data_IF_308701297079
#
_entry.id   IF_308701297079
#
_cell.length_a   1.000
_cell.length_b   1.000
_cell.length_c   1.000
_cell.angle_alpha   90.00
_cell.angle_beta   90.00
_cell.angle_gamma   90.00
#
_symmetry.space_group_name_H-M   'P 1'
#
loop_
_entity.id
_entity.type
_entity.pdbx_description
1 polymer ?
#
# COMPACT_ATOMS: atom_id res chain seq x y z
N UNK A 1 2.95 -44.86 -22.25
CA UNK A 1 2.43 -43.48 -22.08
C UNK A 1 2.64 -42.68 -20.76
N UNK A 2 2.57 -41.44 -20.37
CA UNK A 2 3.11 -40.59 -19.48
C UNK A 2 2.06 -40.30 -18.63
N UNK A 3 2.26 -40.50 -17.51
CA UNK A 3 1.18 -39.77 -16.72
C UNK A 3 1.49 -37.94 -16.30
N UNK A 4 0.47 -37.23 -16.59
CA UNK A 4 0.54 -35.94 -16.40
C UNK A 4 1.38 -35.22 -14.97
N UNK A 5 1.92 -33.91 -14.74
CA UNK A 5 2.54 -33.75 -13.37
C UNK A 5 1.22 -33.07 -12.69
N UNK A 6 1.20 -33.53 -11.60
CA UNK A 6 0.07 -32.69 -10.30
C UNK A 6 0.20 -31.36 -10.59
N UNK A 7 -0.27 -30.63 -10.38
CA UNK A 7 -0.16 -29.28 -10.02
C UNK A 7 0.00 -28.71 -8.33
N UNK A 8 0.68 -27.77 -7.63
CA UNK A 8 0.95 -27.80 -6.14
C UNK A 8 0.18 -27.49 -5.71
N UNK A 9 -0.52 -27.64 -4.72
CA UNK A 9 -1.84 -27.16 -4.12
C UNK A 9 -1.36 -25.89 -3.64
N UNK A 10 -2.67 -24.82 -4.01
CA UNK A 10 -2.17 -23.59 -3.29
C UNK A 10 -2.95 -23.29 -1.81
N UNK A 11 -2.40 -22.91 -0.67
CA UNK A 11 -3.05 -22.83 0.83
C UNK A 11 -4.02 -22.37 0.37
N UNK A 12 -5.28 -23.05 1.10
CA UNK A 12 -7.10 -22.68 1.68
C UNK A 12 -6.70 -22.43 3.08
N UNK A 13 -7.65 -21.50 3.83
CA UNK A 13 -7.57 -21.30 5.09
C UNK A 13 -8.32 -22.18 5.56
N UNK A 14 -7.91 -22.91 7.03
CA UNK A 14 -9.07 -23.25 7.82
C UNK A 14 -10.04 -22.48 8.68
N UNK A 15 -11.54 -22.83 8.22
CA UNK A 15 -12.48 -22.24 9.38
C UNK A 15 -13.82 -21.32 8.12
N UNK A 16 -13.60 -22.21 6.87
CA UNK A 16 -14.72 -21.84 6.01
C UNK A 16 -16.05 -22.80 6.41
N UNK A 17 -16.94 -22.79 6.98
CA UNK A 17 -18.39 -23.77 6.71
C UNK A 17 -18.14 -24.65 6.68
N UNK A 18 -18.64 -25.80 8.15
CA UNK A 18 -19.43 -27.38 7.54
C UNK A 18 -20.78 -26.65 7.16
N UNK A 19 -20.62 -27.52 5.55
CA UNK A 19 -22.69 -27.89 5.24
C UNK A 19 -21.92 -29.12 4.21
N UNK A 20 -23.10 -30.02 4.52
CA UNK A 20 -22.41 -31.33 4.01
C UNK A 20 -23.39 -31.77 2.45
N UNK A 21 -22.79 -31.98 1.52
CA UNK A 21 -22.88 -32.18 -0.40
C UNK A 21 -24.36 -33.31 -0.07
N UNK A 22 -25.41 -33.35 -0.32
CA UNK A 22 -26.63 -34.10 -0.45
C UNK A 22 -26.68 -34.67 -2.20
N UNK A 23 -26.39 -35.87 -2.23
CA UNK A 23 -26.10 -36.24 -3.37
C UNK A 23 -27.82 -36.94 -3.58
N UNK A 24 -28.09 -37.54 -4.83
CA UNK A 24 -29.07 -37.45 -6.27
C UNK A 24 -30.06 -38.54 -5.67
N UNK A 25 -31.62 -37.96 -5.77
CA UNK A 25 -32.21 -38.85 -6.27
C UNK A 25 -33.60 -39.64 -5.64
N UNK A 26 -34.85 -39.01 -5.98
CA UNK A 26 -36.43 -38.78 -5.27
C UNK A 26 -36.80 -38.43 -4.47
N UNK A 27 -38.15 -38.40 -4.45
CA UNK A 27 -39.47 -38.25 -5.27
C UNK A 27 -40.93 -38.57 -4.52
N UNK A 28 -41.68 -37.82 -4.81
CA UNK A 28 -43.10 -37.92 -4.57
C UNK A 28 -43.53 -37.52 -3.02
N UNK A 29 -44.50 -36.47 -3.21
CA UNK A 29 -45.47 -35.78 -2.60
C UNK A 29 -46.18 -36.44 -1.43
N UNK A 30 -46.98 -35.36 -0.66
CA UNK A 30 -48.10 -34.95 -0.01
C UNK A 30 -48.42 -35.34 1.40
N UNK A 31 -49.13 -35.31 2.20
CA UNK A 31 -50.00 -35.43 3.16
C UNK A 31 -49.84 -35.09 4.80
N UNK A 32 -50.91 -33.84 5.34
CA UNK A 32 -50.93 -33.47 6.35
C UNK A 32 -51.50 -34.51 7.88
N UNK A 33 -51.13 -34.61 8.82
CA UNK A 33 -51.23 -35.78 10.05
C UNK A 33 -51.00 -35.42 10.94
N UNK A 34 -52.08 -34.88 11.91
CA UNK A 34 -52.19 -34.42 13.39
C UNK A 34 -51.02 -35.02 14.43
N UNK A 35 -51.03 -34.93 15.50
CA UNK A 35 -50.10 -34.58 16.91
C UNK A 35 -50.75 -36.33 17.74
N UNK A 36 -49.77 -36.68 18.32
CA UNK A 36 -49.58 -36.80 19.82
C UNK A 36 -48.91 -36.62 20.81
N UNK A 37 -48.73 -35.66 21.71
CA UNK A 37 -47.88 -35.92 22.83
C UNK A 37 -48.44 -36.94 24.14
N UNK A 38 -47.28 -38.20 24.22
CA UNK A 38 -47.87 -38.80 25.43
C UNK A 38 -46.64 -38.30 27.03
N UNK A 39 -47.47 -38.21 28.10
CA UNK A 39 -46.59 -38.12 29.06
C UNK A 39 -46.16 -39.38 29.97
N UNK A 40 -45.36 -39.36 31.10
CA UNK A 40 -45.07 -39.97 32.09
C UNK A 40 -43.81 -41.35 32.04
N UNK A 41 -43.22 -41.47 33.20
CA UNK A 41 -41.90 -42.50 33.10
C UNK A 41 -40.98 -41.92 34.44
N UNK A 42 -41.48 -42.63 35.49
CA UNK A 42 -40.41 -42.57 36.62
C UNK A 42 -39.48 -43.43 37.16
N UNK A 43 -38.51 -43.49 37.95
CA UNK A 43 -37.75 -44.31 38.45
C UNK A 43 -36.57 -44.60 38.24
N UNK A 44 -35.48 -44.81 38.39
CA UNK A 44 -35.18 -45.23 40.35
C UNK A 44 -33.67 -44.48 40.40
N UNK A 45 -33.46 -44.26 41.91
CA UNK A 45 -32.31 -43.47 42.68
C UNK A 45 -31.90 -45.20 43.19
N UNK A 46 -30.30 -45.50 42.69
CA UNK A 46 -29.45 -46.29 43.57
C UNK A 46 -28.42 -45.78 44.61
N UNK A 47 -28.54 -45.71 45.51
CA UNK A 47 -27.17 -45.60 47.10
C UNK A 47 -26.27 -46.03 46.67
N UNK A 48 -24.96 -45.98 46.26
CA UNK A 48 -23.54 -46.30 46.86
C UNK A 48 -22.59 -46.82 46.57
N UNK A 49 -21.18 -46.01 47.07
CA UNK A 49 -19.97 -46.44 46.45
C UNK A 49 -18.92 -45.05 47.08
N UNK A 50 -18.07 -45.26 47.70
CA UNK A 50 -16.87 -44.32 47.94
C UNK A 50 -15.64 -44.39 47.32
N UNK A 51 -15.02 -42.97 47.05
CA UNK A 51 -13.49 -42.76 46.77
C UNK A 51 -13.79 -41.87 46.65
N UNK A 52 -11.87 -40.82 46.58
CA UNK A 52 -12.08 -38.97 46.66
C UNK A 52 -12.11 -38.45 45.79
N UNK A 53 -12.35 -37.18 45.75
CA UNK A 53 -12.09 -35.68 45.35
C UNK A 53 -10.38 -35.61 44.98
N UNK A 54 -10.08 -34.83 43.98
CA UNK A 54 -8.49 -34.53 44.09
C UNK A 54 -8.70 -33.06 44.55
N UNK A 55 -7.61 -32.45 45.33
CA UNK A 55 -7.43 -30.93 46.28
C UNK A 55 -7.09 -30.27 44.82
N UNK A 56 -8.09 -29.19 44.53
CA UNK A 56 -7.58 -28.25 43.72
C UNK A 56 -6.38 -27.05 44.56
N UNK A 57 -5.50 -26.64 43.95
CA UNK A 57 -4.36 -25.90 44.65
C UNK A 57 -5.22 -24.33 44.84
N UNK A 58 -4.43 -23.78 45.94
CA UNK A 58 -4.27 -22.22 46.32
C UNK A 58 -4.25 -21.53 44.93
N UNK A 59 -5.06 -19.77 45.08
CA UNK A 59 -4.58 -18.76 44.03
C UNK A 59 -3.27 -18.33 44.64
N UNK A 60 -2.58 -17.64 44.19
CA UNK A 60 -1.29 -17.10 43.91
C UNK A 60 -1.43 -15.48 44.34
N UNK A 61 -0.93 -15.54 45.63
CA UNK A 61 -1.26 -13.82 46.35
C UNK A 61 -0.45 -12.75 45.43
N UNK A 62 -1.45 -11.55 45.19
CA UNK A 62 -1.32 -10.40 44.78
C UNK A 62 0.02 -9.54 45.61
N UNK A 63 0.61 -9.31 45.18
CA UNK A 63 1.87 -8.10 45.14
C UNK A 63 1.57 -6.62 45.66
N UNK A 64 2.20 -6.15 46.99
CA UNK A 64 1.80 -5.02 47.19
C UNK A 64 2.46 -3.87 46.12
N UNK A 65 2.03 -2.96 46.01
CA UNK A 65 2.62 -1.30 45.06
C UNK A 65 3.93 -1.18 45.84
N UNK A 66 4.67 -0.09 45.00
CA UNK A 66 6.07 0.34 45.30
C UNK A 66 5.97 1.35 46.21
N UNK A 67 6.34 1.96 47.16
CA UNK A 67 6.12 3.49 47.76
C UNK A 67 6.93 4.37 46.87
N UNK A 68 6.54 5.44 46.90
CA UNK A 68 6.77 6.73 46.76
C UNK A 68 8.44 7.34 47.46
N UNK A 69 9.58 7.80 46.32
CA UNK A 69 10.54 8.43 47.19
C UNK A 69 10.15 9.99 47.29
N UNK A 70 10.93 10.41 48.16
CA UNK A 70 11.40 12.20 48.58
C UNK A 70 11.61 12.64 47.75
N UNK A 71 11.25 14.35 47.25
CA UNK A 71 12.50 14.77 46.77
C UNK A 71 14.00 15.78 47.87
N UNK A 72 15.00 15.61 46.76
CA UNK A 72 15.78 16.32 47.46
C UNK A 72 15.53 18.34 46.82
N UNK A 73 16.33 18.90 48.14
CA UNK A 73 15.83 20.74 48.20
C UNK A 73 17.16 21.88 47.53
N UNK A 74 16.47 23.06 46.96
CA UNK A 74 17.94 23.93 46.80
C UNK A 74 19.00 24.18 47.41
N UNK A 75 19.83 24.42 46.36
CA UNK A 75 20.79 25.99 46.05
C UNK A 75 21.42 26.72 46.80
N UNK A 76 23.12 26.58 46.18
CA UNK A 76 23.62 27.78 46.72
C UNK A 76 24.96 28.28 45.94
N UNK A 77 25.58 28.64 45.71
CA UNK A 77 26.64 28.88 45.12
C UNK A 77 27.95 29.87 45.27
N UNK A 78 28.85 30.66 44.10
CA UNK A 78 30.12 30.46 43.92
C UNK A 78 31.14 31.77 45.03
N UNK A 79 32.67 31.79 44.28
CA UNK A 79 33.58 31.34 43.05
C UNK A 79 34.99 31.44 43.51
N UNK A 80 36.01 31.12 42.29
CA UNK A 80 37.39 31.87 42.57
C UNK A 80 38.47 31.02 41.68
N UNK A 81 39.63 31.77 41.31
CA UNK A 81 40.45 31.46 40.24
C UNK A 81 41.75 31.44 40.35
N UNK A 82 42.73 30.74 39.50
CA UNK A 82 43.89 30.97 39.00
C UNK A 82 44.58 30.39 37.41
N UNK A 83 45.97 31.19 37.04
CA UNK A 83 46.54 30.94 35.65
C UNK A 83 48.04 30.62 36.11
N UNK A 84 48.92 30.80 35.21
CA UNK A 84 49.72 29.53 34.58
C UNK A 84 50.83 29.93 35.02
N UNK A 85 51.92 28.93 34.54
CA UNK A 85 52.59 29.37 33.49
C UNK A 85 53.51 28.36 32.58
N UNK A 86 54.30 28.68 31.42
CA UNK A 86 54.67 28.06 30.31
C UNK A 86 56.04 28.36 29.39
N UNK A 87 56.59 27.53 29.44
CA UNK A 87 57.61 27.15 28.27
C UNK A 87 58.79 26.40 28.09
N UNK A 88 59.02 25.77 27.21
CA UNK A 88 60.32 24.77 26.93
C UNK A 88 60.45 23.68 25.49
N UNK A 89 60.96 24.41 25.15
CA UNK A 89 61.63 23.53 23.53
C UNK A 89 62.68 24.26 22.62
N UNK A 90 63.19 23.73 21.53
CA UNK A 90 62.97 22.24 21.09
C UNK A 90 64.82 21.62 20.73
N UNK A 91 65.11 21.22 19.30
CA UNK A 91 64.24 19.93 18.39
C UNK A 91 65.14 19.04 18.59
N UNK A 92 64.52 17.98 17.65
CA UNK A 92 65.16 17.86 16.74
C UNK A 92 64.72 15.83 15.76
N UNK A 93 64.69 16.56 14.82
CA UNK A 93 64.44 15.62 13.47
C UNK A 93 64.00 14.06 13.52
N UNK A 94 62.58 13.71 12.36
CA UNK A 94 61.58 12.74 12.77
C UNK A 94 60.89 12.64 11.43
N UNK A 95 60.71 13.03 10.41
CA UNK A 95 59.92 12.58 9.35
C UNK A 95 58.81 13.66 9.29
N UNK A 96 58.64 13.86 7.68
CA UNK A 96 56.95 15.13 7.32
C UNK A 96 55.90 13.82 7.39
N UNK A 97 54.61 14.95 6.63
CA UNK A 97 53.50 14.33 6.65
C UNK A 97 52.88 14.49 5.35
N UNK A 98 51.55 14.72 4.82
CA UNK A 98 50.39 14.42 5.64
C UNK A 98 49.15 13.20 4.95
N UNK A 99 48.01 12.89 5.60
CA UNK A 99 46.94 12.12 4.83
C UNK A 99 45.66 12.24 5.84
N UNK A 100 44.68 12.71 4.72
CA UNK A 100 43.56 12.97 5.55
C UNK A 100 42.34 12.68 6.14
N UNK A 101 42.10 12.88 7.70
CA UNK A 101 41.38 11.97 8.49
C UNK A 101 39.80 11.31 7.80
N UNK A 102 39.65 10.32 7.98
CA UNK A 102 38.42 9.92 7.34
C UNK A 102 36.84 9.87 7.76
N UNK A 103 35.74 10.62 6.87
CA UNK A 103 34.63 10.30 8.32
C UNK A 103 34.94 9.14 8.91
N UNK A 104 33.79 9.12 10.38
CA UNK A 104 33.77 7.71 11.00
C UNK A 104 33.27 6.45 10.42
N UNK A 105 33.79 5.37 10.65
CA UNK A 105 33.03 4.09 10.13
C UNK A 105 32.20 3.94 11.03
N UNK A 106 31.48 3.58 10.24
CA UNK A 106 29.96 2.40 10.89
C UNK A 106 30.49 0.73 11.51
N UNK A 107 31.03 0.91 12.71
CA UNK A 107 31.03 -0.20 12.97
C UNK A 107 30.92 -1.59 12.25
N UNK A 108 31.28 -2.08 12.00
CA UNK A 108 31.44 -3.64 11.71
C UNK A 108 30.94 -4.43 12.36
N UNK A 109 29.47 -5.15 13.16
CA UNK A 109 29.29 -5.92 14.43
C UNK A 109 30.56 -7.33 13.93
N UNK A 110 30.87 -7.39 14.95
CA UNK A 110 32.14 -8.55 15.22
C UNK A 110 31.76 -9.71 15.27
N UNK A 111 32.14 -10.81 14.15
CA UNK A 111 31.63 -12.02 14.19
C UNK A 111 31.53 -12.37 15.99
N UNK A 112 30.04 -12.80 16.44
CA UNK A 112 30.34 -13.85 17.44
C UNK A 112 28.94 -13.46 17.88
N UNK A 113 28.29 -12.14 18.73
CA UNK A 113 27.50 -11.32 18.84
C UNK A 113 26.00 -12.08 18.82
N UNK A 114 25.60 -13.03 17.75
CA UNK A 114 24.45 -13.54 17.58
C UNK A 114 23.98 -14.24 18.17
N UNK A 115 24.70 -15.05 18.48
CA UNK A 115 24.34 -16.61 19.72
C UNK A 115 23.88 -15.78 21.24
N UNK A 116 24.27 -14.74 21.08
CA UNK A 116 23.49 -14.03 22.75
C UNK A 116 22.20 -13.00 22.59
N UNK A 117 21.79 -12.86 21.76
CA UNK A 117 20.46 -12.50 21.58
C UNK A 117 19.51 -13.52 21.52
N UNK A 118 17.98 -12.54 22.57
CA UNK A 118 16.87 -13.52 23.21
C UNK A 118 16.62 -13.87 21.30
N UNK A 119 15.75 -14.95 21.46
CA UNK A 119 15.20 -15.81 20.14
C UNK A 119 14.29 -14.48 19.44
N UNK A 120 13.37 -14.15 20.35
CA UNK A 120 12.83 -12.28 19.62
C UNK A 120 13.49 -11.56 19.06
N UNK A 121 14.95 -11.62 19.39
CA UNK A 121 15.42 -10.34 18.57
C UNK A 121 16.08 -11.12 17.30
N UNK A 122 16.66 -12.33 17.48
CA UNK A 122 17.22 -12.95 16.18
C UNK A 122 15.94 -13.19 15.11
N UNK A 123 14.95 -13.23 15.39
CA UNK A 123 13.78 -13.46 14.45
C UNK A 123 13.72 -12.11 14.09
N UNK A 124 13.89 -10.79 14.56
CA UNK A 124 13.84 -9.33 14.04
C UNK A 124 15.05 -9.09 13.32
N UNK A 125 16.63 -9.78 13.51
CA UNK A 125 17.66 -9.50 12.56
C UNK A 125 17.71 -10.39 11.20
N UNK A 126 16.97 -11.55 10.88
CA UNK A 126 16.80 -12.42 10.02
C UNK A 126 15.82 -12.34 9.32
N UNK A 127 15.35 -10.77 8.97
CA UNK A 127 14.99 -10.10 8.26
C UNK A 127 14.57 -11.19 6.99
N UNK A 128 13.41 -11.70 6.58
CA UNK A 128 13.18 -12.39 5.17
C UNK A 128 13.35 -11.67 4.09
N UNK A 129 12.22 -10.66 4.22
CA UNK A 129 12.00 -9.24 3.19
C UNK A 129 12.20 -8.42 3.57
N UNK A 130 11.15 -6.99 2.64
CA UNK A 130 11.74 -5.83 2.88
C UNK A 130 11.55 -4.88 3.85
N UNK A 131 10.44 -5.56 4.54
CA UNK A 131 9.99 -4.53 5.74
C UNK A 131 9.79 -5.27 7.47
N UNK A 132 9.95 -4.91 8.12
CA UNK A 132 9.86 -5.62 9.57
C UNK A 132 8.45 -6.11 9.37
N UNK A 133 8.47 -7.11 9.92
CA UNK A 133 6.86 -7.61 10.34
C UNK A 133 6.16 -7.73 11.52
N UNK A 134 6.13 -6.06 11.75
CA UNK A 134 5.44 -5.80 13.17
C UNK A 134 4.55 -4.30 12.21
N UNK A 135 3.67 -3.45 13.18
CA UNK A 135 3.19 -1.82 12.90
C UNK A 135 3.86 -1.30 12.34
N UNK A 136 4.30 -1.00 11.05
CA UNK A 136 5.34 -0.39 10.35
C UNK A 136 5.37 1.23 10.46
N UNK A 137 5.99 1.71 10.97
CA UNK A 137 6.30 3.44 10.55
C UNK A 137 6.12 4.26 9.29
N UNK A 138 5.68 5.23 8.95
CA UNK A 138 5.65 5.83 7.51
C UNK A 138 6.80 6.05 7.01
N UNK A 139 8.47 6.02 7.80
CA UNK A 139 9.42 5.39 7.34
C UNK A 139 9.70 3.96 6.31
N UNK A 140 8.97 2.91 7.27
CA UNK A 140 9.06 1.85 7.14
C UNK A 140 8.31 1.72 5.93
N UNK A 141 7.17 2.51 5.50
CA UNK A 141 6.17 2.27 4.03
C UNK A 141 6.96 3.00 2.81
N UNK A 142 7.59 4.19 3.65
CA UNK A 142 8.12 4.78 1.93
C UNK A 142 9.47 3.61 1.62
N UNK A 143 10.50 3.54 2.95
CA UNK A 143 11.31 2.41 2.53
C UNK A 143 11.33 1.62 2.14
N UNK A 144 10.09 0.66 2.36
CA UNK A 144 9.85 -0.87 2.03
C UNK A 144 9.42 -0.63 0.27
N UNK A 145 8.57 0.58 0.17
CA UNK A 145 8.11 0.57 -1.32
C UNK A 145 9.55 0.74 -2.28
N UNK A 146 10.35 1.26 -1.76
CA UNK A 146 11.93 1.64 -2.92
C UNK A 146 12.71 0.51 -2.42
N UNK A 147 12.90 -0.41 -1.34
CA UNK A 147 13.65 -1.62 -1.31
C UNK A 147 12.70 -2.73 -2.27
N UNK A 148 11.18 -2.62 -2.12
CA UNK A 148 10.84 -3.33 -3.02
C UNK A 148 10.81 -3.61 -4.43
N UNK A 149 10.91 -1.84 -4.99
CA UNK A 149 11.24 -1.85 -6.60
C UNK A 149 12.99 -2.37 -6.81
N UNK A 150 13.73 -1.74 -5.97
CA UNK A 150 14.86 -1.77 -6.16
C UNK A 150 15.50 -3.54 -5.91
N UNK A 151 15.06 -4.08 -5.04
CA UNK A 151 14.98 -5.79 -5.22
C UNK A 151 14.00 -6.94 -6.61
N UNK A 152 13.43 -5.92 -7.14
CA UNK A 152 12.23 -6.81 -7.68
C UNK A 152 12.04 -5.61 -9.30
N UNK A 153 13.40 -5.42 -9.93
CA UNK A 153 13.14 -4.44 -10.82
C UNK A 153 12.47 -4.78 -11.88
N UNK A 154 12.60 -5.73 -12.45
CA UNK A 154 12.13 -6.72 -13.03
C UNK A 154 10.73 -6.23 -13.13
N UNK A 155 9.92 -6.85 -12.27
CA UNK A 155 8.30 -7.07 -12.25
C UNK A 155 7.71 -5.54 -11.31
N UNK A 156 8.35 -4.69 -11.27
CA UNK A 156 8.26 -3.37 -11.24
C UNK A 156 8.14 -2.27 -12.60
N UNK A 157 9.46 -1.68 -12.25
CA UNK A 157 9.59 -0.69 -13.09
C UNK A 157 9.79 -1.83 -15.02
N UNK A 158 10.11 -2.44 -14.73
CA UNK A 158 10.27 -3.65 -16.27
C UNK A 158 8.54 -3.68 -16.84
N UNK A 159 7.67 -3.93 -15.33
CA UNK A 159 6.47 -4.27 -16.08
C UNK A 159 5.77 -2.69 -16.41
N UNK A 160 5.79 -1.87 -15.51
CA UNK A 160 5.57 -0.87 -15.75
C UNK A 160 6.11 -0.23 -17.01
N UNK A 161 7.45 0.00 -17.56
CA UNK A 161 7.47 0.37 -19.11
C UNK A 161 6.62 -0.64 -20.25
N UNK A 162 6.96 -1.95 -19.68
CA UNK A 162 6.04 -2.81 -20.70
C UNK A 162 4.65 -2.52 -20.39
N UNK A 163 4.13 -2.25 -19.51
CA UNK A 163 2.51 -1.91 -19.71
C UNK A 163 2.33 -0.63 -20.08
N UNK A 164 3.28 0.48 -19.72
CA UNK A 164 3.03 1.59 -20.38
C UNK A 164 3.13 2.01 -21.41
N UNK A 165 4.22 1.33 -22.33
CA UNK A 165 4.41 1.17 -23.50
C UNK A 165 3.84 0.46 -24.46
N UNK A 166 3.27 -0.69 -23.97
CA UNK A 166 1.69 -1.22 -24.77
C UNK A 166 0.78 -0.39 -24.96
N UNK A 167 0.66 0.78 -23.83
CA UNK A 167 -0.79 1.38 -24.39
C UNK A 167 -0.34 2.66 -24.53
N UNK A 168 0.67 3.10 -24.35
CA UNK A 168 1.16 4.70 -25.17
C UNK A 168 1.82 4.83 -26.54
N UNK A 169 2.81 3.47 -27.07
CA UNK A 169 2.49 3.28 -28.34
C UNK A 169 1.71 3.50 -29.65
N UNK A 170 0.13 3.02 -28.80
CA UNK A 170 -0.89 2.83 -29.70
C UNK A 170 -1.73 4.27 -29.45
N UNK A 171 -1.87 4.70 -28.74
CA UNK A 171 -1.85 6.23 -27.81
C UNK A 171 -1.21 7.62 -28.71
N UNK A 172 -0.26 7.39 -28.85
CA UNK A 172 0.80 8.29 -29.83
C UNK A 172 0.49 7.69 -31.27
N UNK A 173 0.25 6.81 -32.08
CA UNK A 173 -0.27 6.72 -33.30
C UNK A 173 -1.66 7.41 -33.24
N UNK A 174 -2.19 7.13 -32.50
CA UNK A 174 -3.60 7.65 -32.63
C UNK A 174 -3.62 9.00 -32.26
N UNK A 175 -2.81 9.78 -31.76
CA UNK A 175 -2.91 11.01 -31.39
C UNK A 175 -2.08 11.71 -32.61
N UNK A 176 -1.09 10.91 -33.34
CA UNK A 176 -0.44 11.88 -34.80
C UNK A 176 -0.99 11.25 -35.71
N UNK A 177 -1.95 10.80 -35.96
CA UNK A 177 -3.03 10.58 -37.37
C UNK A 177 -4.41 10.76 -36.97
N UNK A 178 -5.18 10.30 -35.86
CA UNK A 178 -6.61 11.08 -36.51
C UNK A 178 -6.46 12.13 -36.33
N UNK A 179 -6.22 13.43 -36.53
CA UNK A 179 -6.21 14.90 -36.99
C UNK A 179 -6.00 14.92 -38.32
N UNK A 180 -5.56 14.01 -38.44
CA UNK A 180 -5.05 13.95 -40.19
C UNK A 180 -6.09 13.03 -41.15
N UNK A 181 -7.10 11.96 -40.59
CA UNK A 181 -7.59 11.39 -41.14
C UNK A 181 -9.02 12.02 -41.17
N UNK A 182 -9.43 12.81 -40.59
CA UNK A 182 -10.77 13.21 -40.00
C UNK A 182 -10.45 15.23 -40.22
N UNK A 183 -9.80 15.67 -40.86
CA UNK A 183 -9.73 17.26 -40.57
C UNK A 183 -9.90 17.74 -39.87
N UNK A 184 -9.66 17.57 -38.37
CA UNK A 184 -10.13 18.08 -36.98
C UNK A 184 -9.84 19.76 -36.77
N UNK A 185 -10.95 20.32 -36.15
CA UNK A 185 -10.52 21.49 -35.95
C UNK A 185 -9.37 21.51 -34.74
N UNK A 186 -8.73 22.29 -34.62
CA UNK A 186 -7.42 22.79 -33.67
C UNK A 186 -8.05 22.41 -32.26
N UNK A 187 -9.19 22.49 -31.70
CA UNK A 187 -10.00 22.04 -30.10
C UNK A 187 -9.69 20.77 -30.29
N UNK A 188 -10.33 20.28 -31.08
CA UNK A 188 -10.70 18.67 -31.45
C UNK A 188 -9.59 17.75 -31.28
N UNK A 189 -8.45 18.47 -31.83
CA UNK A 189 -7.10 18.12 -32.37
C UNK A 189 -6.48 17.89 -30.43
N UNK A 190 -5.99 19.14 -29.54
CA UNK A 190 -5.92 19.32 -28.44
C UNK A 190 -6.75 18.76 -27.36
N UNK A 191 -7.76 18.38 -27.63
CA UNK A 191 -8.47 17.53 -26.84
C UNK A 191 -8.41 16.03 -26.81
N UNK A 192 -8.53 15.45 -28.51
CA UNK A 192 -7.98 14.02 -28.31
C UNK A 192 -6.68 14.01 -28.02
N UNK A 193 -5.70 14.29 -28.47
CA UNK A 193 -4.46 14.52 -28.23
C UNK A 193 -4.23 14.38 -26.35
N UNK A 194 -5.25 15.28 -25.56
CA UNK A 194 -4.96 14.44 -24.07
C UNK A 194 -5.90 13.68 -23.79
N UNK A 195 -6.65 13.51 -24.01
CA UNK A 195 -8.31 12.69 -23.75
C UNK A 195 -7.30 11.20 -23.81
N UNK A 196 -7.01 10.79 -25.09
CA UNK A 196 -6.32 9.86 -25.35
C UNK A 196 -5.46 9.05 -24.58
N UNK A 197 -4.39 9.45 -24.10
CA UNK A 197 -3.14 9.41 -23.35
C UNK A 197 -3.44 9.23 -21.66
N UNK A 198 -4.80 10.02 -21.69
CA UNK A 198 -5.06 10.21 -20.50
C UNK A 198 -5.99 9.24 -19.94
N UNK A 199 -6.87 8.52 -21.02
CA UNK A 199 -7.44 7.09 -20.54
C UNK A 199 -6.45 5.91 -20.86
N UNK A 200 -5.76 5.93 -21.59
CA UNK A 200 -4.58 4.50 -21.59
C UNK A 200 -3.68 4.76 -20.58
N UNK A 201 -3.36 5.67 -20.31
CA UNK A 201 -2.43 5.54 -18.76
C UNK A 201 -2.88 5.38 -17.50
N UNK A 202 -4.32 5.74 -17.70
CA UNK A 202 -4.99 5.38 -16.40
C UNK A 202 -5.35 3.83 -16.47
N UNK A 203 -6.01 3.22 -17.59
CA UNK A 203 -5.93 1.66 -17.71
C UNK A 203 -4.71 0.64 -17.52
N UNK A 204 -3.49 1.19 -17.96
CA UNK A 204 -2.17 0.90 -17.62
C UNK A 204 -1.54 1.15 -15.90
N UNK A 205 -1.88 2.41 -15.64
CA UNK A 205 -1.91 2.50 -14.29
C UNK A 205 -2.79 1.60 -13.02
N UNK A 206 -4.09 1.31 -13.56
CA UNK A 206 -4.75 0.73 -12.96
C UNK A 206 -4.49 -0.92 -12.27
N UNK A 207 -3.53 -1.19 -14.11
CA UNK A 207 -3.25 -2.55 -14.05
C UNK A 207 -2.29 -3.13 -13.48
N UNK A 208 -0.82 -1.95 -13.05
CA UNK A 208 0.22 -1.41 -12.47
C UNK A 208 0.29 -1.69 -10.91
N UNK A 209 -0.99 -0.98 -10.12
CA UNK A 209 -1.08 -0.78 -9.64
C UNK A 209 -1.21 -2.00 -8.70
N UNK A 210 -2.14 -3.10 -9.69
CA UNK A 210 -2.43 -4.62 -8.87
C UNK A 210 -1.44 -5.35 -8.61
N UNK A 211 -0.22 -5.52 -9.85
CA UNK A 211 1.17 -5.90 -10.30
C UNK A 211 1.73 -5.76 -9.59
N UNK A 212 2.34 -4.53 -8.64
CA UNK A 212 3.04 -3.84 -7.55
C UNK A 212 2.60 -4.19 -6.35
N UNK A 213 1.05 -3.98 -6.09
CA UNK A 213 0.63 -4.72 -5.01
C UNK A 213 0.70 -5.99 -4.63
N UNK A 214 0.84 -7.12 -5.64
CA UNK A 214 1.40 -8.55 -5.76
C UNK A 214 2.54 -8.66 -5.38
N UNK A 215 3.54 -8.06 -5.83
CA UNK A 215 4.94 -7.94 -6.27
C UNK A 215 5.54 -7.26 -4.48
N UNK A 216 4.92 -6.61 -3.60
CA UNK A 216 4.90 -6.03 -2.36
C UNK A 216 4.96 -7.00 -1.53
N UNK A 217 3.82 -7.56 -1.86
CA UNK A 217 3.41 -9.09 -0.90
C UNK A 217 4.34 -9.66 -0.65
N UNK A 218 4.81 -10.83 -1.88
CA UNK A 218 6.05 -11.33 -2.17
C UNK A 218 6.99 -11.02 -1.71
N UNK A 219 7.56 -9.60 -1.71
CA UNK A 219 8.71 -9.02 -1.65
C UNK A 219 8.31 -9.18 0.13
N UNK A 220 7.64 -8.69 0.77
CA UNK A 220 7.56 -8.87 1.87
C UNK A 220 7.77 -9.94 2.98
N UNK A 221 7.40 -11.19 2.31
CA UNK A 221 7.63 -12.51 2.73
C UNK A 221 9.17 -12.78 2.59
N UNK A 222 9.64 -11.95 1.31
CA UNK A 222 11.35 -12.44 1.39
C UNK A 222 11.61 -12.93 -0.01
N UNK A 223 10.30 -13.14 -0.81
CA UNK A 223 11.10 -13.84 -1.99
C UNK A 223 11.15 -12.67 -3.15
N UNK A 224 11.58 -13.04 -4.39
CA UNK A 224 11.69 -12.03 -5.58
C UNK A 224 10.78 -12.40 -6.60
N UNK A 225 10.41 -11.82 -7.42
CA UNK A 225 8.99 -12.45 -8.80
C UNK A 225 9.64 -11.35 -10.09
N UNK A 226 9.82 -12.38 -11.00
CA UNK A 226 9.51 -11.69 -12.24
C UNK A 226 8.37 -11.50 -13.09
N UNK A 227 8.20 -10.71 -14.05
CA UNK A 227 7.26 -10.04 -14.80
C UNK A 227 5.90 -11.53 -15.10
N UNK A 228 6.55 -12.94 -15.58
CA UNK A 228 5.51 -13.83 -15.80
C UNK A 228 4.88 -14.07 -14.72
N UNK A 229 5.84 -14.05 -13.76
CA UNK A 229 4.81 -14.66 -12.26
C UNK A 229 3.53 -13.54 -11.83
N UNK A 230 4.05 -12.38 -12.18
CA UNK A 230 3.60 -11.39 -11.48
C UNK A 230 2.28 -10.99 -12.77
N UNK A 231 2.21 -11.53 -13.96
CA UNK A 231 0.93 -11.62 -14.89
C UNK A 231 0.39 -12.71 -14.04
N UNK A 232 0.93 -14.18 -14.46
CA UNK A 232 0.32 -15.37 -13.83
C UNK A 232 -0.87 -14.81 -12.70
N UNK A 233 -0.10 -14.16 -11.25
CA UNK A 233 -0.88 -13.90 -10.33
C UNK A 233 -2.04 -12.73 -10.52
N UNK A 234 -1.92 -11.94 -11.28
CA UNK A 234 -3.19 -10.99 -11.52
C UNK A 234 -3.79 -11.30 -12.73
N UNK A 235 -3.51 -11.57 -13.88
CA UNK A 235 -4.67 -11.21 -14.75
C UNK A 235 -5.91 -11.98 -14.22
N UNK A 236 -6.10 -12.71 -13.44
CA UNK A 236 -7.08 -12.87 -13.39
C UNK A 236 -8.51 -12.20 -12.43
N UNK A 237 -7.60 -11.21 -11.98
CA UNK A 237 -8.19 -9.60 -10.95
C UNK A 237 -8.17 -8.30 -11.90
N UNK A 238 -7.86 -8.74 -13.08
CA UNK A 238 -7.56 -7.16 -13.87
C UNK A 238 -9.44 -6.46 -14.10
N UNK A 239 -9.77 -7.68 -14.00
CA UNK A 239 -11.73 -7.55 -13.94
C UNK A 239 -12.34 -6.71 -12.94
N UNK A 240 -12.07 -7.50 -11.42
CA UNK A 240 -12.16 -7.26 -10.27
C UNK A 240 -11.14 -5.80 -9.68
N UNK A 241 -10.80 -5.37 -10.33
CA UNK A 241 -9.90 -3.99 -10.41
C UNK A 241 -10.39 -2.93 -11.34
N UNK A 242 -10.77 -3.17 -12.64
CA UNK A 242 -11.87 -2.32 -13.39
C UNK A 242 -12.75 -2.13 -12.96
N UNK A 243 -13.54 -3.09 -12.21
CA UNK A 243 -14.85 -3.03 -11.44
C UNK A 243 -14.65 -2.02 -10.02
N UNK A 244 -13.57 -2.21 -9.11
CA UNK A 244 -13.80 -1.38 -7.91
C UNK A 244 -13.39 -0.37 -8.39
N UNK A 245 -12.38 0.24 -9.35
CA UNK A 245 -12.21 1.70 -9.47
C UNK A 245 -13.66 2.04 -10.60
N UNK A 246 -14.32 1.57 -10.86
CA UNK A 246 -15.62 2.00 -11.51
C UNK A 246 -16.40 2.12 -10.48
N UNK A 247 -16.36 1.22 -9.71
CA UNK A 247 -17.70 1.47 -8.61
C UNK A 247 -16.98 2.78 -7.59
N UNK A 248 -15.78 2.75 -7.33
CA UNK A 248 -15.35 4.30 -6.48
C UNK A 248 -15.80 5.24 -7.45
N UNK A 249 -15.60 5.32 -8.73
CA UNK A 249 -15.51 6.51 -9.57
C UNK A 249 -17.61 6.83 -9.51
N UNK A 250 -18.01 5.79 -10.09
CA UNK A 250 -19.77 6.21 -10.10
C UNK A 250 -20.18 6.40 -8.17
N UNK A 251 -19.44 5.97 -7.59
CA UNK A 251 -19.78 6.11 -6.45
C UNK A 251 -19.39 7.95 -5.94
N UNK A 252 -18.37 8.04 -6.26
CA UNK A 252 -17.68 9.62 -6.34
C UNK A 252 -18.45 10.61 -6.83
N UNK A 253 -18.74 10.51 -8.06
CA UNK A 253 -19.24 10.98 -9.57
C UNK A 253 -20.97 11.48 -9.40
N UNK A 254 -21.41 10.16 -8.59
CA UNK A 254 -22.74 10.39 -7.64
C UNK A 254 -22.97 11.48 -6.34
N UNK A 255 -21.78 11.68 -5.77
CA UNK A 255 -21.60 12.53 -4.70
C UNK A 255 -21.28 13.73 -5.29
N UNK A 256 -20.90 14.02 -5.93
CA UNK A 256 -20.52 15.48 -6.58
C UNK A 256 -21.82 15.87 -7.39
N UNK A 257 -22.38 14.95 -8.22
CA UNK A 257 -23.62 15.08 -8.87
C UNK A 257 -24.73 15.90 -8.04
N UNK A 258 -24.88 14.85 -6.84
CA UNK A 258 -25.80 15.21 -5.41
C UNK A 258 -25.37 16.53 -4.73
N UNK A 259 -24.43 16.96 -4.59
CA UNK A 259 -23.86 18.70 -4.37
C UNK A 259 -24.07 19.35 -5.30
N UNK A 260 -23.63 19.24 -6.76
CA UNK A 260 -24.24 20.17 -7.46
C UNK A 260 -25.52 20.19 -8.12
N UNK A 261 -26.57 19.67 -7.64
CA UNK A 261 -27.54 19.40 -7.57
C UNK A 261 -28.35 20.76 -6.54
N UNK A 262 -27.54 20.36 -5.48
CA UNK A 262 -28.01 20.54 -4.19
C UNK A 262 -27.57 21.93 -4.16
N UNK A 263 -26.52 22.33 -5.07
CA UNK A 263 -25.71 23.82 -5.26
C UNK A 263 -26.69 24.67 -5.77
N UNK A 264 -27.16 23.96 -6.89
CA UNK A 264 -28.07 24.83 -8.34
C UNK A 264 -29.47 24.63 -7.17
N UNK A 265 -30.09 23.89 -6.98
CA UNK A 265 -31.41 24.15 -6.15
C UNK A 265 -31.11 25.49 -4.84
N UNK A 266 -30.08 25.07 -4.43
CA UNK A 266 -29.70 26.62 -3.22
C UNK A 266 -29.71 27.61 -4.14
N UNK A 267 -29.46 28.33 -4.94
CA UNK A 267 -29.07 29.55 -5.89
C UNK A 267 -30.24 29.96 -6.26
N UNK A 268 -31.34 28.77 -6.67
CA UNK A 268 -32.30 28.59 -7.40
C UNK A 268 -33.53 29.01 -6.18
N UNK A 269 -33.31 28.71 -5.17
CA UNK A 269 -34.61 29.25 -4.35
C UNK A 269 -34.19 30.44 -3.78
N UNK A 270 -32.90 30.81 -3.33
CA UNK A 270 -32.33 32.09 -2.28
C UNK A 270 -31.60 32.82 -3.21
N UNK A 271 -32.03 33.04 -4.30
CA UNK A 271 -31.19 33.81 -5.37
C UNK A 271 -29.50 34.48 -4.89
N UNK A 272 -29.34 35.73 -4.90
CA UNK A 272 -28.00 36.04 -4.20
C UNK A 272 -26.92 35.62 -2.81
N UNK A 273 -28.55 35.27 -1.84
CA UNK A 273 -27.97 34.39 -0.56
C UNK A 273 -27.52 33.21 -0.94
N UNK A 274 -28.36 32.07 -1.97
CA UNK A 274 -27.80 31.16 -2.09
C UNK A 274 -26.41 30.79 -2.71
N UNK A 275 -26.15 31.97 -4.05
CA UNK A 275 -24.73 31.98 -4.50
C UNK A 275 -23.78 32.61 -3.27
N UNK A 276 -23.82 33.30 -2.26
CA UNK A 276 -22.85 33.05 -1.02
C UNK A 276 -22.78 32.14 -0.27
N UNK A 277 -23.76 31.64 0.35
CA UNK A 277 -23.58 30.18 0.54
C UNK A 277 -23.48 28.98 -0.24
N UNK A 278 -22.61 28.80 -1.51
CA UNK A 278 -21.99 28.31 -2.40
C UNK A 278 -20.66 28.04 -1.77
N UNK A 279 -20.53 29.32 -1.51
CA UNK A 279 -18.73 29.20 -0.52
C UNK A 279 -18.35 28.05 0.17
N UNK A 280 -19.37 28.57 1.62
CA UNK A 280 -18.55 27.50 2.68
C UNK A 280 -19.19 25.82 2.33
N UNK A 281 -20.29 25.72 1.27
CA UNK A 281 -20.56 24.11 0.61
C UNK A 281 -18.94 24.27 -0.55
N UNK A 282 -18.43 24.58 -1.43
CA UNK A 282 -17.05 24.68 -2.27
C UNK A 282 -16.21 23.68 -1.06
N UNK A 283 -15.81 25.39 -0.39
CA UNK A 283 -15.05 24.99 0.68
C UNK A 283 -15.15 23.26 1.78
N UNK A 284 -16.30 22.82 1.42
CA UNK A 284 -16.70 21.50 2.58
C UNK A 284 -16.40 20.24 1.72
N UNK A 285 -16.52 20.65 0.63
CA UNK A 285 -16.50 19.79 -0.52
C UNK A 285 -14.62 18.65 -0.31
N UNK A 286 -13.84 19.65 -0.03
CA UNK A 286 -12.29 19.47 -0.35
C UNK A 286 -12.19 18.42 1.15
N UNK A 287 -12.40 18.42 2.12
CA UNK A 287 -12.14 17.68 3.32
C UNK A 287 -13.63 16.49 3.22
N UNK A 288 -14.59 16.38 2.85
CA UNK A 288 -15.18 15.57 2.30
C UNK A 288 -14.56 14.30 1.27
N UNK A 289 -14.28 15.11 -0.12
CA UNK A 289 -13.60 14.16 -1.10
C UNK A 289 -12.09 13.49 -0.50
N UNK A 290 -11.38 14.31 0.20
CA UNK A 290 -10.21 13.57 0.68
C UNK A 290 -10.48 12.68 1.93
N UNK A 291 -11.69 12.92 2.72
CA UNK A 291 -11.83 11.69 3.59
C UNK A 291 -12.83 10.69 2.76
N UNK A 292 -13.18 10.64 1.73
CA UNK A 292 -14.09 9.63 0.92
C UNK A 292 -12.91 8.75 0.67
N UNK A 293 -12.07 9.66 -0.31
CA UNK A 293 -10.25 9.24 -1.32
C UNK A 293 -9.97 8.54 0.25
N UNK A 294 -9.85 9.12 1.45
CA UNK A 294 -8.74 8.01 2.75
C UNK A 294 -9.45 6.57 2.80
N UNK A 295 -10.87 6.35 2.99
CA UNK A 295 -11.74 5.11 2.71
C UNK A 295 -11.74 4.44 2.22
N UNK A 296 -11.53 4.79 0.74
CA UNK A 296 -11.57 4.20 -0.08
C UNK A 296 -10.20 3.27 -1.23
N UNK A 297 -9.17 4.39 -0.35
CA UNK A 297 -7.84 4.30 -1.28
C UNK A 297 -7.50 2.76 -1.13
N UNK A 298 -7.84 1.81 -0.40
CA UNK A 298 -7.05 0.56 0.46
C UNK A 298 -7.86 -0.88 -0.99
N UNK A 299 -9.19 -0.40 -1.19
CA UNK A 299 -9.86 -1.04 -1.99
C UNK A 299 -9.47 -1.70 -3.03
N UNK A 300 -8.24 -1.30 -3.58
CA UNK A 300 -7.46 -2.05 -4.85
C UNK A 300 -6.59 -3.39 -4.13
N UNK A 301 -5.72 -3.13 -3.18
CA UNK A 301 -5.26 -3.60 -2.21
C UNK A 301 -5.52 -5.01 -1.50
N UNK A 302 -7.14 -4.77 -1.40
CA UNK A 302 -8.12 -5.78 -0.69
C UNK A 302 -8.43 -6.50 -1.84
N UNK A 303 -8.73 -6.01 -2.89
CA UNK A 303 -9.34 -6.57 -4.31
C UNK A 303 -8.05 -7.73 -5.20
N UNK A 304 -7.03 -7.41 -4.86
CA UNK A 304 -5.59 -8.21 -5.00
C UNK A 304 -4.94 -9.30 -3.98
N UNK A 305 -4.83 -8.59 -3.02
CA UNK A 305 -4.55 -9.74 -1.54
C UNK A 305 -5.59 -10.58 -1.07
N UNK A 306 -6.57 -9.94 -1.00
CA UNK A 306 -7.66 -10.95 -0.27
C UNK A 306 -8.56 -11.88 -1.36
N UNK A 307 -7.78 -11.65 -2.09
CA UNK A 307 -9.16 -12.30 -3.75
C UNK A 307 -10.69 -11.83 -3.74
N UNK A 308 -10.50 -10.61 -3.19
CA UNK A 308 -11.80 -10.19 -2.90
C UNK A 308 -12.58 -9.41 -4.40
N UNK A 309 -13.76 -9.94 -4.42
CA UNK A 309 -14.68 -8.93 -5.33
C UNK A 309 -14.35 -7.26 -5.26
N UNK A 310 -14.92 -6.81 -6.22
CA UNK A 310 -15.06 -5.18 -5.99
C UNK A 310 -15.86 -4.56 -4.70
N UNK A 311 -17.29 -4.81 -4.64
CA UNK A 311 -17.84 -4.68 -3.35
C UNK A 311 -17.29 -4.78 -2.12
N UNK A 312 -16.49 -5.91 -2.08
CA UNK A 312 -16.03 -6.95 -1.04
C UNK A 312 -14.78 -5.88 -0.49
N UNK A 313 -14.13 -5.91 -1.32
CA UNK A 313 -12.91 -5.24 -1.05
C UNK A 313 -13.40 -3.40 -0.81
N UNK A 314 -14.37 -2.97 -1.52
CA UNK A 314 -14.95 -1.40 -0.66
C UNK A 314 -15.33 -1.61 0.71
N UNK A 315 -16.04 -2.41 1.13
CA UNK A 315 -16.76 -2.68 2.21
C UNK A 315 -15.14 -2.97 3.10
N UNK A 316 -14.27 -3.82 2.86
CA UNK A 316 -12.93 -3.72 3.68
C UNK A 316 -11.88 -2.52 3.66
N UNK A 317 -12.01 -2.14 2.70
CA UNK A 317 -11.30 -0.74 3.04
C UNK A 317 -12.13 0.23 3.65
N UNK A 318 -13.12 0.14 3.68
CA UNK A 318 -14.24 1.28 4.76
C UNK A 318 -13.59 0.56 6.34
N UNK A 319 -13.79 -0.60 6.65
CA UNK A 319 -13.88 -1.55 8.11
C UNK A 319 -12.46 -1.05 8.29
N UNK A 320 -11.28 -1.36 7.48
CA UNK A 320 -9.83 -0.84 8.36
C UNK A 320 -9.74 0.43 8.31
N UNK A 321 -9.73 1.11 7.53
CA UNK A 321 -9.70 2.84 7.18
C UNK A 321 -10.84 3.68 8.95
N UNK A 322 -11.34 3.29 9.62
CA UNK A 322 -12.37 3.53 10.77
C UNK A 322 -11.69 4.11 11.68
N UNK A 323 -12.01 5.10 12.14
CA UNK A 323 -11.64 6.09 12.93
C UNK A 323 -10.51 7.06 12.86
N UNK A 324 -9.58 7.18 13.80
CA UNK A 324 -8.39 7.89 13.64
C UNK A 324 -7.27 7.23 12.55
N UNK A 325 -7.49 6.16 11.58
CA UNK A 325 -6.56 5.93 11.00
C UNK A 325 -6.81 6.23 9.75
N UNK A 326 -7.82 6.19 9.25
CA UNK A 326 -8.13 7.21 7.91
C UNK A 326 -7.54 8.67 7.82
N UNK A 327 -7.15 9.63 9.05
CA UNK A 327 -6.25 10.62 8.42
C UNK A 327 -4.75 10.00 8.53
N UNK A 328 -4.30 9.08 9.22
CA UNK A 328 -2.77 8.41 9.17
C UNK A 328 -2.85 7.90 7.57
N UNK A 329 -3.75 7.31 6.95
CA UNK A 329 -3.48 6.46 5.40
C UNK A 329 -3.69 8.07 4.59
N UNK A 330 -4.41 8.66 4.79
CA UNK A 330 -4.85 10.34 3.95
C UNK A 330 -3.27 10.43 4.21
N UNK A 331 -2.88 10.92 5.37
CA UNK A 331 -1.38 12.17 5.23
C UNK A 331 -0.16 11.08 4.98
N UNK A 332 -0.23 9.89 4.57
CA UNK A 332 1.08 8.96 3.76
C UNK A 332 1.14 8.98 2.91
N UNK A 333 -0.56 8.45 2.04
CA UNK A 333 -0.59 8.96 0.57
C UNK A 333 -0.61 10.30 0.05
N UNK A 334 -1.20 11.46 0.82
CA UNK A 334 -0.69 12.74 0.49
C UNK A 334 0.83 12.83 0.35
N UNK A 335 1.76 12.58 1.40
CA UNK A 335 2.71 12.28 0.99
C UNK A 335 3.42 12.19 0.24
N UNK A 336 2.83 10.23 -0.15
CA UNK A 336 3.05 9.90 -1.62
C UNK A 336 2.58 10.14 -3.26
N UNK A 337 2.08 10.98 -2.86
CA UNK A 337 1.38 11.94 -4.25
C UNK A 337 2.72 13.32 -4.19
N UNK A 338 2.77 13.75 -3.57
CA UNK A 338 3.46 14.99 -2.99
C UNK A 338 5.16 14.28 -3.79
N UNK A 339 5.42 13.47 -3.01
CA UNK A 339 6.64 13.10 -3.91
C UNK A 339 6.64 13.24 -5.32
N UNK A 340 5.79 11.98 -5.45
CA UNK A 340 5.08 11.76 -7.01
C UNK A 340 5.22 13.10 -7.66
N UNK A 341 4.70 13.81 -7.26
CA UNK A 341 4.42 15.24 -7.86
C UNK A 341 4.89 15.86 -8.22
N UNK A 342 6.36 15.87 -6.99
CA UNK A 342 7.58 16.77 -7.24
C UNK A 342 8.73 15.62 -8.15
N UNK A 343 9.09 14.64 -8.01
CA UNK A 343 9.67 14.12 -9.30
C UNK A 343 9.22 13.57 -10.66
N UNK A 344 7.55 13.87 -10.65
CA UNK A 344 7.04 14.07 -12.23
C UNK A 344 6.65 15.51 -12.60
N UNK A 345 7.45 16.89 -11.76
CA UNK A 345 7.51 18.29 -12.10
C UNK A 345 8.94 18.52 -12.31
N UNK A 346 9.87 18.16 -11.59
CA UNK A 346 11.34 17.62 -11.63
C UNK A 346 11.80 16.96 -13.50
N UNK A 347 11.55 16.04 -13.31
CA UNK A 347 11.61 15.07 -14.63
C UNK A 347 11.06 15.91 -15.95
N UNK A 348 9.97 16.22 -15.81
CA UNK A 348 9.22 16.95 -17.19
C UNK A 348 9.61 18.37 -17.47
N UNK A 349 10.18 18.78 -16.40
CA UNK A 349 10.45 20.53 -16.22
C UNK A 349 11.94 20.88 -17.45
N UNK A 350 12.62 19.17 -17.54
CA UNK A 350 13.98 19.33 -18.01
C UNK A 350 13.76 18.90 -19.56
N UNK A 351 12.71 18.32 -19.77
CA UNK A 351 12.10 18.12 -21.10
C UNK A 351 11.53 19.29 -21.64
N UNK A 352 10.64 19.94 -20.84
CA UNK A 352 10.02 21.18 -21.03
C UNK A 352 10.82 22.29 -21.74
N UNK A 353 12.28 22.81 -21.21
CA UNK A 353 12.90 23.57 -20.81
C UNK A 353 13.64 23.08 -22.62
N UNK A 354 14.06 21.43 -22.41
CA UNK A 354 14.96 21.32 -23.77
C UNK A 354 14.14 21.37 -25.08
N UNK A 355 12.67 21.31 -25.10
CA UNK A 355 11.84 21.49 -26.17
C UNK A 355 11.70 23.17 -26.11
N UNK A 356 11.86 23.76 -25.70
CA UNK A 356 11.47 24.96 -25.53
C UNK A 356 13.07 25.81 -25.65
N UNK A 357 13.77 25.16 -25.43
CA UNK A 357 15.49 25.43 -26.14
C UNK A 357 15.57 25.17 -27.72
N UNK A 358 14.86 24.58 -28.22
CA UNK A 358 14.82 23.37 -29.52
C UNK A 358 13.99 24.63 -30.57
N UNK A 359 12.93 25.19 -29.58
CA UNK A 359 11.82 25.96 -30.45
C UNK A 359 12.05 27.62 -30.15
N UNK A 360 13.80 28.19 -29.60
CA UNK A 360 14.14 29.18 -29.90
C UNK A 360 15.23 28.94 -30.78
N UNK A 361 15.46 27.75 -31.44
CA UNK A 361 16.25 27.71 -32.76
C UNK A 361 15.81 27.36 -33.67
N UNK A 362 14.68 26.79 -34.04
CA UNK A 362 13.96 26.41 -35.13
C UNK A 362 12.86 27.25 -35.75
N UNK A 363 12.89 27.55 -36.90
CA UNK A 363 11.98 28.75 -37.73
C UNK A 363 10.74 28.31 -38.08
N UNK A 364 9.64 28.55 -37.11
CA UNK A 364 8.64 29.02 -36.87
C UNK A 364 7.07 28.01 -37.81
N UNK A 365 7.35 26.56 -37.79
CA UNK A 365 6.27 25.81 -38.29
C UNK A 365 5.27 25.46 -37.08
N UNK A 366 4.57 25.81 -36.74
CA UNK A 366 3.39 25.31 -35.26
C UNK A 366 3.12 23.77 -35.29
N UNK A 367 2.90 23.87 -36.97
CA UNK A 367 2.32 22.13 -37.33
C UNK A 367 3.33 21.25 -36.58
N UNK A 368 4.80 21.34 -36.97
CA UNK A 368 5.80 20.65 -36.58
C UNK A 368 5.78 20.94 -34.62
N UNK A 369 6.10 21.91 -34.18
CA UNK A 369 5.77 21.93 -32.43
C UNK A 369 4.98 21.37 -32.12
N UNK A 370 3.05 21.07 -32.55
CA UNK A 370 2.36 20.66 -32.06
C UNK A 370 2.83 18.70 -32.09
N UNK A 371 3.38 18.41 -32.67
CA UNK A 371 3.49 17.15 -33.23
C UNK A 371 4.61 16.70 -32.61
N UNK A 372 5.45 17.70 -32.35
CA UNK A 372 6.90 17.61 -31.22
C UNK A 372 6.70 17.69 -30.17
N UNK A 373 5.32 18.22 -29.32
CA UNK A 373 5.23 17.97 -28.08
C UNK A 373 4.19 16.60 -27.97
N UNK A 374 3.37 16.85 -28.68
CA UNK A 374 2.33 15.13 -28.40
C UNK A 374 3.53 14.26 -28.21
N UNK A 375 5.01 14.03 -29.27
CA UNK A 375 5.75 12.97 -28.87
C UNK A 375 6.27 12.95 -27.78
N UNK A 376 6.69 14.40 -27.06
CA UNK A 376 7.48 14.47 -26.10
C UNK A 376 6.69 14.23 -24.89
N UNK A 377 5.42 14.51 -24.41
CA UNK A 377 4.62 14.39 -23.20
C UNK A 377 4.67 12.72 -23.64
N UNK A 378 4.40 11.86 -24.73
CA UNK A 378 3.94 10.60 -24.61
C UNK A 378 5.45 10.01 -23.60
N UNK A 379 6.97 10.34 -24.03
CA UNK A 379 8.05 9.98 -23.77
C UNK A 379 8.08 10.32 -22.26
N UNK A 380 7.52 11.67 -21.82
CA UNK A 380 7.70 12.36 -20.41
C UNK A 380 6.44 11.48 -19.63
N UNK A 381 5.61 11.14 -20.30
CA UNK A 381 4.60 10.55 -19.28
C UNK A 381 4.70 8.93 -19.25
N UNK A 382 5.65 8.25 -20.24
CA UNK A 382 6.35 7.07 -19.96
C UNK A 382 7.33 6.63 -18.65
N UNK A 383 8.27 7.89 -18.96
CA UNK A 383 9.01 8.18 -18.18
C UNK A 383 9.05 8.42 -16.69
N UNK A 384 7.86 9.01 -16.45
CA UNK A 384 7.53 9.68 -14.75
C UNK A 384 6.42 8.50 -14.36
N UNK A 385 5.79 8.08 -15.17
CA UNK A 385 4.61 6.97 -14.65
C UNK A 385 5.70 5.43 -14.41
N UNK A 386 6.41 5.19 -15.08
CA UNK A 386 7.21 4.00 -15.09
C UNK A 386 8.16 3.80 -13.26
N UNK A 387 8.04 5.04 -13.35
CA UNK A 387 8.82 5.54 -11.60
C UNK A 387 7.29 6.09 -10.49
N UNK A 388 6.62 6.71 -10.51
CA UNK A 388 5.58 7.06 -9.72
C UNK A 388 4.68 5.95 -9.63
N UNK A 389 4.02 5.37 -10.49
CA UNK A 389 3.07 4.61 -10.32
C UNK A 389 3.45 3.02 -9.85
N UNK A 390 4.81 2.41 -9.94
CA UNK A 390 5.15 1.44 -8.68
C UNK A 390 5.79 1.75 -7.28
N UNK A 391 5.93 3.15 -7.31
CA UNK A 391 6.10 3.83 -5.96
C UNK A 391 4.74 4.50 -5.50
N UNK A 392 3.93 4.71 -5.77
CA UNK A 392 2.74 4.90 -5.21
C UNK A 392 1.86 3.80 -4.88
N UNK A 393 1.69 2.37 -5.77
CA UNK A 393 1.09 1.60 -5.56
C UNK A 393 1.80 0.66 -4.11
N UNK A 394 3.05 0.70 -4.46
CA UNK A 394 4.05 -0.37 -3.53
C UNK A 394 3.42 0.71 -1.76
N UNK A 395 3.39 2.11 -1.51
CA UNK A 395 3.04 2.52 -0.58
C UNK A 395 1.24 2.44 -0.65
N UNK A 396 0.71 2.13 -1.30
CA UNK A 396 -1.04 1.58 -0.83
C UNK A 396 -1.40 0.28 -0.53
N UNK A 397 0.01 -0.17 -0.74
CA UNK A 397 -0.31 -2.30 -0.43
C UNK A 397 0.30 -2.16 0.52
N UNK A 398 1.48 -1.44 1.37
CA UNK A 398 2.31 -1.63 2.89
C UNK A 398 1.37 -0.89 3.49
N UNK A 399 0.57 0.24 3.23
CA UNK A 399 -0.28 0.68 4.04
C UNK A 399 -1.80 -0.24 4.60
N UNK A 400 -2.22 -1.00 3.34
CA UNK A 400 -2.91 -2.02 3.76
C UNK A 400 -2.62 -3.10 4.23
N UNK A 401 -1.11 -3.21 4.43
CA UNK A 401 -0.69 -4.46 5.13
C UNK A 401 -0.59 -3.79 6.85
N UNK A 402 0.10 -2.97 6.75
CA UNK A 402 -0.19 -2.25 7.89
C UNK A 402 -1.55 -2.21 9.19
N UNK A 403 -2.68 -1.67 8.27
CA UNK A 403 -3.93 -1.56 8.89
C UNK A 403 -4.18 -2.87 9.22
N UNK A 404 -3.96 -4.18 7.71
CA UNK A 404 -4.24 -5.54 8.69
C UNK A 404 -3.35 -5.95 9.98
N UNK A 405 -2.01 -5.50 9.83
CA UNK A 405 -1.07 -6.00 10.97
C UNK A 405 -1.95 -5.04 12.80
N UNK A 406 -2.35 -4.02 12.47
CA UNK A 406 -3.06 -3.17 13.46
C UNK A 406 -4.59 -3.32 13.50
N UNK A 407 -5.45 -3.93 13.02
CA UNK A 407 -6.53 -4.27 13.44
C UNK A 407 -6.59 -5.80 13.03
N UNK A 408 -5.68 -6.74 12.70
CA UNK A 408 -6.02 -8.09 12.87
C UNK A 408 -5.20 -9.10 13.34
N UNK A 409 -4.10 -8.67 13.89
CA UNK A 409 -2.94 -9.75 14.31
C UNK A 409 -2.41 -10.18 13.06
N UNK A 410 -2.37 -9.49 11.75
CA UNK A 410 -1.48 -10.46 10.73
C UNK A 410 0.05 -10.60 10.73
N UNK A 411 0.61 -10.06 11.62
CA UNK A 411 2.06 -10.01 12.10
C UNK A 411 2.37 -11.42 12.27
N UNK A 412 1.27 -12.21 13.16
CA UNK A 412 2.34 -13.55 13.65
C UNK A 412 2.28 -14.57 12.29
N UNK A 413 1.35 -14.04 11.38
CA UNK A 413 0.82 -14.97 10.37
C UNK A 413 2.11 -14.75 9.43
N UNK A 414 2.25 -13.51 9.13
CA UNK A 414 3.25 -13.41 8.27
C UNK A 414 4.67 -13.66 8.68
N UNK A 415 5.03 -13.93 9.89
CA UNK A 415 6.48 -14.59 10.56
C UNK A 415 6.25 -16.03 10.51
N UNK A 416 5.05 -16.46 10.84
CA UNK A 416 4.97 -18.15 10.25
C UNK A 416 5.06 -18.55 8.81
N UNK A 417 4.42 -17.37 8.01
CA UNK A 417 4.32 -17.46 6.45
C UNK A 417 5.94 -17.26 6.07
N UNK A 418 6.83 -16.73 6.65
CA UNK A 418 8.42 -16.35 5.81
C UNK A 418 9.52 -17.31 6.31
N UNK A 419 9.00 -18.07 8.03
CA UNK A 419 9.95 -18.98 8.09
C UNK A 419 9.85 -19.56 7.83
N UNK A 420 8.34 -21.12 6.88
CA UNK A 420 8.06 -21.76 6.32
C UNK A 420 9.02 -21.30 4.64
N UNK A 421 8.50 -20.10 4.05
CA UNK A 421 9.49 -19.92 3.10
C UNK A 421 11.37 -20.11 3.12
N UNK A 422 11.71 -19.46 4.54
CA UNK A 422 12.88 -19.57 4.65
C UNK A 422 13.67 -20.79 4.89
N UNK A 423 12.66 -21.80 5.20
CA UNK A 423 13.16 -23.51 5.28
C UNK A 423 13.04 -23.85 4.23
N UNK A 424 11.99 -23.78 3.13
CA UNK A 424 11.62 -24.30 1.73
C UNK A 424 12.87 -24.06 0.57
N UNK A 425 13.94 -22.67 1.22
CA UNK A 425 14.91 -22.60 0.51
C UNK A 425 16.14 -22.98 0.97
N UNK A 426 16.10 -23.32 2.05
CA UNK A 426 17.46 -24.32 2.57
C UNK A 426 17.18 -25.98 2.61
N UNK A 427 16.46 -26.51 2.03
CA UNK A 427 16.05 -27.50 1.48
C UNK A 427 16.61 -28.08 -0.29
#
# INVERSE_FOLDING_TARGET
>A
MGQPPQEPRGWRVPGADDDPDPGPGAGHDDGSGTQPIPQDGTRPIPQDGTRPFPQYGQPPAYGQPPAYGQPPAYGQQPPGYAQPPSYGQPPAYGQQPPGYAQPGQYGSPTGGAWHQLPPEQLMRLNKPGVIPLRRLTMGDIFEGSLRTMRRNPEATIGMAVLVLGIMLVPSLLLSLYLPRLFDLALTDQVALASLIPNLLTSIATLALSGFVIYVVSEAALGDRVGIGQTWRAVRGRLLALVGVTLLVFVGLLAVALAIVLVSTLLVVALGPVGAVLLVPVIIGCVPLFLWLYARLSLASAAVVLEKAGPVTGIKRSWALTTGSQAWRVLGITILAGILGLIFSVAVSSVFVFALGALLNLGTGDGTALFYGQVVLDHVVSLVVNAVVTPFTAGVAALLYLDQRIRREGLDVGLVKAAQERAAGRGA
#
